data_IF_802675127257
#
_entry.id   IF_802675127257
#
_cell.length_a   1.000
_cell.length_b   1.000
_cell.length_c   1.000
_cell.angle_alpha   90.00
_cell.angle_beta   90.00
_cell.angle_gamma   90.00
#
_symmetry.space_group_name_H-M   'P 1'
#
loop_
_entity.id
_entity.type
_entity.pdbx_description
1 polymer ?
#
# COMPACT_ATOMS: atom_id res chain seq x y z
N UNK A 1 0.63 19.11 32.82
CA UNK A 1 -0.06 17.23 32.46
C UNK A 1 -1.46 17.35 31.25
N UNK A 2 -1.97 17.59 30.24
CA UNK A 2 -2.62 17.77 30.05
C UNK A 2 -3.59 16.57 29.65
N UNK A 3 -4.59 16.36 30.36
CA UNK A 3 -5.05 15.66 30.74
C UNK A 3 -7.24 16.17 30.25
N UNK A 4 -7.56 14.88 29.41
CA UNK A 4 -8.46 15.01 29.08
C UNK A 4 -9.73 15.48 29.82
N UNK A 5 -10.35 16.94 29.65
CA UNK A 5 -11.30 17.85 30.38
C UNK A 5 -12.91 16.85 30.41
N UNK A 6 -13.26 15.69 29.51
CA UNK A 6 -14.49 14.78 29.12
C UNK A 6 -14.15 13.92 27.91
N UNK A 7 -14.86 12.92 28.46
CA UNK A 7 -15.05 11.62 27.47
C UNK A 7 -15.61 12.17 25.97
N UNK A 8 -15.01 11.85 25.15
CA UNK A 8 -15.32 12.13 23.66
C UNK A 8 -16.98 11.70 23.03
N UNK A 9 -17.33 12.55 22.46
CA UNK A 9 -18.72 11.96 22.30
C UNK A 9 -18.73 10.96 20.86
N UNK A 10 -19.45 9.53 20.79
CA UNK A 10 -19.57 8.37 20.03
C UNK A 10 -19.69 9.24 18.42
N UNK A 11 -20.02 10.07 18.21
CA UNK A 11 -19.94 11.17 16.76
C UNK A 11 -18.74 11.62 16.33
N UNK A 12 -18.22 12.59 17.47
CA UNK A 12 -16.85 12.48 17.34
C UNK A 12 -15.40 11.65 16.91
N UNK A 13 -15.55 10.65 18.04
CA UNK A 13 -15.04 9.78 17.72
C UNK A 13 -15.00 9.12 16.17
N UNK A 14 -16.41 8.68 15.77
CA UNK A 14 -16.55 8.16 14.58
C UNK A 14 -16.13 8.83 13.19
N UNK A 15 -16.31 9.94 13.48
CA UNK A 15 -16.06 11.34 12.66
C UNK A 15 -14.53 11.30 12.47
N UNK A 16 -13.76 11.07 13.39
CA UNK A 16 -12.32 11.07 13.42
C UNK A 16 -11.85 9.71 12.45
N UNK A 17 -12.42 8.38 12.81
CA UNK A 17 -11.80 7.43 12.66
C UNK A 17 -12.33 6.88 10.92
N UNK A 18 -13.22 7.64 10.28
CA UNK A 18 -14.05 7.75 9.36
C UNK A 18 -12.55 8.61 7.97
N UNK A 19 -11.82 9.11 8.49
CA UNK A 19 -10.35 9.32 7.56
C UNK A 19 -9.65 7.77 7.21
N UNK A 20 -9.69 7.45 8.33
CA UNK A 20 -9.11 5.67 8.26
C UNK A 20 -8.96 4.56 7.21
N UNK A 21 -10.41 4.82 7.24
CA UNK A 21 -11.19 4.00 6.23
C UNK A 21 -11.12 4.19 4.92
N UNK A 22 -10.25 5.58 4.32
CA UNK A 22 -9.95 6.83 2.81
C UNK A 22 -8.69 5.71 2.38
N UNK A 23 -7.93 4.86 3.47
CA UNK A 23 -6.70 3.99 2.77
C UNK A 23 -6.94 3.36 1.46
N UNK A 24 -6.63 4.15 0.41
CA UNK A 24 -6.27 3.69 -0.51
C UNK A 24 -5.26 1.78 -0.76
N UNK A 25 -5.61 1.14 -1.48
CA UNK A 25 -5.11 -0.11 -1.14
C UNK A 25 -3.29 0.32 -2.30
N UNK A 26 -2.93 -0.58 -2.30
CA UNK A 26 -1.46 -0.48 -2.95
C UNK A 26 -1.86 -0.54 -4.83
N UNK A 27 -1.09 0.64 -5.38
CA UNK A 27 -1.05 0.92 -7.09
C UNK A 27 -0.08 -0.56 -7.40
N UNK A 28 -0.99 -1.34 -8.09
CA UNK A 28 -0.53 -2.77 -8.79
C UNK A 28 -1.08 -2.30 -10.27
N UNK A 29 0.66 -2.57 -11.09
CA UNK A 29 0.42 -2.46 -12.41
C UNK A 29 1.03 -3.72 -12.77
N UNK A 30 0.46 -3.33 -14.16
CA UNK A 30 0.89 -4.89 -15.32
C UNK A 30 2.58 -4.95 -15.29
N UNK A 31 2.71 -6.37 -15.32
CA UNK A 31 3.98 -6.82 -15.81
C UNK A 31 4.20 -6.53 -17.43
N UNK A 32 5.18 -6.41 -18.15
CA UNK A 32 5.29 -6.41 -19.67
C UNK A 32 6.04 -8.03 -19.81
N UNK A 33 6.57 -8.69 -19.03
CA UNK A 33 6.88 -10.04 -19.30
C UNK A 33 6.06 -11.39 -18.92
N UNK A 34 5.44 -11.23 -18.09
CA UNK A 34 4.64 -12.32 -17.32
C UNK A 34 3.34 -11.94 -17.26
N UNK A 35 2.60 -11.08 -17.87
CA UNK A 35 1.56 -10.41 -17.38
C UNK A 35 0.89 -10.24 -15.94
N UNK A 36 1.53 -10.86 -14.72
CA UNK A 36 1.03 -10.31 -13.22
C UNK A 36 1.06 -9.38 -12.64
N UNK A 37 -0.11 -8.94 -11.89
CA UNK A 37 -0.08 -7.96 -10.95
C UNK A 37 1.25 -7.60 -10.24
N UNK A 38 2.21 -6.63 -10.54
CA UNK A 38 3.33 -6.20 -9.46
C UNK A 38 3.22 -4.75 -8.92
N UNK A 39 3.93 -4.56 -7.64
CA UNK A 39 4.06 -3.25 -7.77
C UNK A 39 4.36 -2.12 -8.49
N UNK A 40 4.13 -1.17 -8.42
CA UNK A 40 4.64 -0.11 -9.18
C UNK A 40 5.89 -0.03 -8.82
N UNK A 41 7.32 0.71 -9.76
CA UNK A 41 8.74 0.62 -9.23
C UNK A 41 9.25 -0.21 -8.71
N UNK A 42 8.81 -1.58 -8.35
CA UNK A 42 9.62 -2.74 -8.56
C UNK A 42 9.91 -3.77 -8.69
N UNK A 43 10.95 -4.70 -9.07
CA UNK A 43 10.95 -6.25 -9.26
C UNK A 43 10.07 -6.50 -9.40
N UNK A 44 9.27 -7.72 -10.95
CA UNK A 44 8.44 -8.70 -10.52
C UNK A 44 8.62 -9.39 -9.95
N UNK A 45 8.11 -10.07 -8.66
CA UNK A 45 8.01 -11.26 -7.93
C UNK A 45 8.26 -12.25 -8.69
N UNK A 46 7.33 -12.39 -9.57
CA UNK A 46 7.19 -13.82 -10.76
C UNK A 46 8.47 -14.31 -11.01
N UNK A 47 8.89 -13.03 -12.11
CA UNK A 47 9.84 -12.99 -13.11
C UNK A 47 11.35 -12.83 -12.84
N UNK A 48 11.21 -11.67 -12.16
CA UNK A 48 12.77 -11.21 -11.75
C UNK A 48 13.34 -10.53 -12.69
N UNK A 49 11.92 -9.52 -13.72
CA UNK A 49 12.29 -8.62 -14.24
C UNK A 49 12.02 -7.57 -13.56
N UNK A 50 13.17 -6.21 -14.03
CA UNK A 50 13.08 -4.96 -13.87
C UNK A 50 13.10 -4.09 -14.94
N UNK A 51 12.33 -3.37 -15.93
CA UNK A 51 12.70 -2.80 -16.91
C UNK A 51 13.57 -3.47 -17.76
N UNK A 52 12.72 -4.67 -17.92
CA UNK A 52 13.34 -5.80 -19.44
C UNK A 52 14.79 -6.12 -18.95
N UNK A 53 15.22 -6.32 -17.80
CA UNK A 53 16.73 -6.60 -17.53
C UNK A 53 16.30 -7.80 -16.16
N UNK A 54 16.51 -9.04 -16.51
CA UNK A 54 16.96 -9.55 -15.24
C UNK A 54 17.81 -9.03 -14.20
N UNK A 55 16.89 -8.70 -12.71
CA UNK A 55 17.64 -8.18 -11.99
C UNK A 55 17.90 -9.38 -10.82
N UNK A 56 17.33 -10.93 -11.14
CA UNK A 56 17.90 -11.92 -9.93
C UNK A 56 18.95 -12.53 -10.70
N UNK A 57 19.81 -12.20 -10.97
CA UNK A 57 20.89 -13.06 -11.03
C UNK A 57 21.14 -14.61 -9.81
N UNK A 58 21.04 -15.44 -10.80
CA UNK A 58 21.42 -16.60 -9.82
C UNK A 58 21.49 -16.47 -8.13
N UNK A 59 20.50 -17.53 -8.24
CA UNK A 59 20.70 -18.86 -6.73
C UNK A 59 20.07 -20.22 -7.33
#
# INVERSE_FOLDING_TARGET
MGVPKRRQSHSRKNKRRSQWRKTTGPTLTECPQCHEMRLSHTMCPSCGYYKGKAVAGDQ
#
